data_IF_338911917473
#
_entry.id   IF_338911917473
#
_cell.length_a   1.000
_cell.length_b   1.000
_cell.length_c   1.000
_cell.angle_alpha   90.00
_cell.angle_beta   90.00
_cell.angle_gamma   90.00
#
_symmetry.space_group_name_H-M   'P 1'
#
loop_
_entity.id
_entity.type
_entity.pdbx_description
1 polymer ?
#
# COMPACT_ATOMS: atom_id res chain seq x y z
N UNK A 1 18.72 17.25 -19.79
CA UNK A 1 17.68 16.30 -19.12
C UNK A 1 16.11 16.92 -19.57
N UNK A 2 15.47 15.43 -19.62
CA UNK A 2 14.06 15.66 -20.15
C UNK A 2 13.62 15.30 -18.76
N UNK A 3 12.42 16.06 -18.16
CA UNK A 3 11.67 16.14 -16.89
C UNK A 3 11.03 15.07 -17.24
N UNK A 4 11.03 13.77 -17.29
CA UNK A 4 10.07 12.98 -17.03
C UNK A 4 8.78 13.10 -15.81
N UNK A 5 8.00 14.40 -16.26
CA UNK A 5 6.95 14.58 -15.69
C UNK A 5 5.96 14.11 -16.45
N UNK A 6 5.28 13.38 -15.05
CA UNK A 6 3.32 12.91 -16.12
C UNK A 6 2.79 13.76 -16.27
N UNK A 7 2.41 13.96 -17.35
CA UNK A 7 1.07 14.65 -17.89
C UNK A 7 -0.20 14.26 -17.08
N UNK A 8 -0.72 13.33 -16.44
CA UNK A 8 -1.22 12.95 -15.75
C UNK A 8 -1.98 13.77 -14.85
N UNK A 9 -2.82 14.35 -14.65
CA UNK A 9 -4.04 15.40 -13.33
C UNK A 9 -3.62 14.77 -12.37
N UNK A 10 -3.31 15.59 -11.50
CA UNK A 10 -2.37 15.36 -9.47
C UNK A 10 -3.70 14.38 -9.10
N UNK A 11 -4.60 14.61 -9.20
CA UNK A 11 -6.13 14.13 -8.52
C UNK A 11 -6.34 12.31 -9.27
N UNK A 12 -5.81 12.39 -10.43
CA UNK A 12 -5.86 10.86 -10.98
C UNK A 12 -4.83 10.11 -10.77
N UNK A 13 -3.42 10.75 -10.58
CA UNK A 13 -1.93 10.32 -9.82
C UNK A 13 -2.24 9.58 -8.89
N UNK A 14 -3.08 10.46 -7.65
CA UNK A 14 -3.20 10.41 -6.21
C UNK A 14 -4.56 9.61 -6.17
N UNK A 15 -5.12 8.77 -6.71
CA UNK A 15 -6.02 8.02 -7.31
C UNK A 15 -5.59 6.17 -7.69
N UNK A 16 -4.27 6.45 -8.08
CA UNK A 16 -4.14 4.94 -8.22
C UNK A 16 -4.33 4.02 -7.98
N UNK A 17 -5.37 2.95 -7.93
CA UNK A 17 -5.18 1.72 -7.51
C UNK A 17 -4.21 0.78 -7.86
N UNK A 18 -4.17 0.17 -6.67
CA UNK A 18 -2.55 -1.09 -6.78
C UNK A 18 -3.97 -2.33 -7.74
N UNK A 19 -2.68 -3.03 -8.35
CA UNK A 19 -3.32 -4.62 -9.18
C UNK A 19 -4.02 -5.28 -8.59
N UNK A 20 -4.84 -5.86 -8.25
CA UNK A 20 -5.47 -6.57 -7.42
C UNK A 20 -5.00 -7.98 -6.91
N UNK A 21 -4.71 -8.41 -8.04
CA UNK A 21 -3.62 -9.49 -7.75
C UNK A 21 -2.58 -9.53 -6.86
N UNK A 22 -1.76 -7.94 -7.30
CA UNK A 22 -0.70 -7.92 -5.98
C UNK A 22 -1.41 -8.05 -4.36
N UNK A 23 -2.44 -6.76 -4.31
CA UNK A 23 -3.00 -6.81 -3.48
C UNK A 23 -3.18 -7.98 -2.65
N UNK A 24 -3.93 -9.13 -3.37
CA UNK A 24 -4.18 -10.40 -2.95
C UNK A 24 -3.54 -11.27 -2.60
N UNK A 25 -2.32 -11.41 -3.08
CA UNK A 25 -1.01 -11.66 -3.19
C UNK A 25 -0.60 -11.32 -1.61
N UNK A 26 -0.67 -9.91 -0.98
CA UNK A 26 -0.32 -9.54 0.01
C UNK A 26 -0.58 -9.39 1.40
N UNK A 27 -2.48 -9.53 0.75
CA UNK A 27 -3.79 -9.66 1.90
C UNK A 27 -3.33 -11.74 2.03
N UNK A 28 -3.39 -12.47 1.15
CA UNK A 28 -2.97 -13.78 1.86
C UNK A 28 -2.07 -14.08 3.17
N UNK A 29 -1.05 -13.18 3.33
CA UNK A 29 -0.18 -13.34 4.31
C UNK A 29 -0.89 -12.14 5.50
N UNK A 30 -1.04 -10.95 5.20
CA UNK A 30 -1.48 -10.13 5.86
C UNK A 30 -2.72 -10.34 6.72
N UNK A 31 -3.85 -10.88 6.22
CA UNK A 31 -4.96 -10.92 6.53
C UNK A 31 -5.96 -9.36 6.79
N UNK A 32 -5.57 -8.93 5.79
CA UNK A 32 -6.56 -6.93 6.09
C UNK A 32 -7.78 -6.91 6.63
N UNK A 33 -7.79 -6.16 7.56
CA UNK A 33 -9.10 -5.69 8.36
C UNK A 33 -9.85 -4.55 7.32
N UNK A 34 -8.70 -3.54 6.64
CA UNK A 34 -9.05 -2.25 6.37
C UNK A 34 -8.17 -2.02 4.80
N UNK A 35 -8.73 -1.12 4.30
CA UNK A 35 -8.07 -0.13 3.23
C UNK A 35 -8.37 1.55 3.52
N UNK A 36 -7.17 2.02 4.23
CA UNK A 36 -6.86 3.58 4.76
C UNK A 36 -6.67 4.68 4.10
N UNK A 37 -6.46 4.25 2.26
CA UNK A 37 -6.31 4.96 1.42
C UNK A 37 -6.61 5.07 -0.21
N UNK A 38 -7.83 5.19 0.01
CA UNK A 38 -9.13 4.62 -0.54
C UNK A 38 -10.17 5.51 -1.07
N UNK A 39 -11.00 5.26 -2.11
CA UNK A 39 -12.11 5.44 -2.56
C UNK A 39 -13.33 5.06 -3.03
N UNK A 40 -14.56 4.89 -2.91
CA UNK A 40 -15.26 4.02 -3.57
C UNK A 40 -15.03 3.18 -4.96
N UNK A 41 -13.95 3.97 -5.94
CA UNK A 41 -13.73 3.62 -6.99
C UNK A 41 -12.10 2.84 -7.60
N UNK A 42 -11.46 3.12 -6.32
CA UNK A 42 -9.99 2.56 -6.17
C UNK A 42 -9.88 1.21 -4.69
N UNK A 43 -10.90 1.60 -4.28
CA UNK A 43 -10.77 0.34 -2.78
C UNK A 43 -10.53 -0.98 -3.49
N UNK A 44 -9.71 -1.38 -2.23
CA UNK A 44 -9.43 -3.09 -2.05
C UNK A 44 -9.89 -3.91 -1.37
N UNK A 45 -10.80 -3.41 -0.57
CA UNK A 45 -11.22 -3.74 0.28
C UNK A 45 -12.57 -3.49 0.79
N UNK A 46 -13.91 -4.43 1.23
CA UNK A 46 -15.08 -3.89 1.90
C UNK A 46 -15.32 -2.66 2.66
N UNK A 47 -14.15 -3.12 3.88
CA UNK A 47 -14.06 -1.71 4.64
C UNK A 47 -13.12 -0.80 4.50
N UNK A 48 -12.86 0.58 4.03
CA UNK A 48 -12.43 1.45 3.80
C UNK A 48 -12.43 2.55 3.89
N UNK A 49 -11.63 3.30 4.08
CA UNK A 49 -11.85 4.83 4.28
C UNK A 49 -11.59 5.51 3.23
N UNK A 50 -12.45 7.04 3.14
CA UNK A 50 -11.97 7.97 2.11
C UNK A 50 -11.90 8.80 2.13
N UNK A 51 -11.35 9.87 1.11
CA UNK A 51 -10.99 11.41 1.82
C UNK A 51 -11.64 12.03 2.69
N UNK A 52 -13.12 11.65 2.44
CA UNK A 52 -13.85 12.52 3.15
C UNK A 52 -14.32 12.46 4.63
N UNK A 53 -13.87 10.47 5.27
CA UNK A 53 -13.73 10.56 6.19
C UNK A 53 -11.97 10.50 6.99
N UNK A 54 -11.34 11.37 6.31
CA UNK A 54 -10.24 11.94 6.87
C UNK A 54 -9.30 10.89 7.40
N UNK A 55 -8.67 9.67 6.87
CA UNK A 55 -8.23 8.83 7.81
C UNK A 55 -7.09 8.91 8.73
N UNK A 56 -6.39 9.83 8.40
CA UNK A 56 -5.33 10.69 9.05
C UNK A 56 -5.76 11.21 10.36
N UNK A 57 -6.86 11.45 10.86
CA UNK A 57 -7.55 12.00 11.73
C UNK A 57 -7.85 10.73 12.35
N UNK A 58 -8.66 9.74 11.73
CA UNK A 58 -9.40 8.94 12.40
C UNK A 58 -8.42 7.61 13.53
N UNK A 59 -8.46 7.48 14.36
CA UNK A 59 -8.35 6.41 15.39
C UNK A 59 -8.44 4.75 14.26
N UNK A 60 -7.57 4.09 13.73
CA UNK A 60 -7.68 2.95 13.17
C UNK A 60 -7.72 1.78 13.66
N UNK A 61 -7.62 1.83 14.80
CA UNK A 61 -7.67 0.35 15.87
C UNK A 61 -9.05 0.32 16.19
N UNK A 62 -9.89 1.78 16.33
CA UNK A 62 -11.49 1.51 16.78
C UNK A 62 -12.34 1.73 15.72
N UNK A 63 -11.79 2.25 14.56
CA UNK A 63 -12.44 1.88 12.98
C UNK A 63 -12.55 0.33 12.94
N UNK A 64 -10.87 0.01 12.45
CA UNK A 64 -11.22 -1.66 12.28
C UNK A 64 -10.82 -2.80 12.82
N UNK A 65 -10.50 -2.21 14.39
CA UNK A 65 -10.25 -3.68 15.28
C UNK A 65 -8.89 -4.00 14.95
N UNK A 66 -8.60 -5.25 16.02
CA UNK A 66 -7.01 -5.22 16.08
C UNK A 66 -6.93 -5.97 14.42
N UNK A 67 -5.23 -5.90 13.61
CA UNK A 67 -5.42 -6.15 12.71
C UNK A 67 -4.53 -6.00 11.83
N UNK A 68 -4.40 -5.70 10.76
CA UNK A 68 -3.04 -5.09 9.95
C UNK A 68 -3.97 -4.16 8.68
N UNK A 69 -4.25 -3.26 8.21
CA UNK A 69 -4.69 -2.21 7.16
C UNK A 69 -3.49 -2.17 6.19
N UNK A 70 -3.94 -1.85 4.63
CA UNK A 70 -3.53 -1.94 3.44
C UNK A 70 -3.82 -0.53 3.59
N UNK A 71 -2.22 0.37 3.07
CA UNK A 71 -2.41 1.64 2.48
C UNK A 71 -1.54 2.19 1.33
N UNK A 72 -1.90 2.04 0.44
CA UNK A 72 -1.71 2.90 -1.12
C UNK A 72 -1.61 4.33 -0.62
N UNK A 73 -1.14 5.28 -0.33
CA UNK A 73 -1.04 6.60 -0.30
C UNK A 73 -1.30 7.35 -0.88
N UNK A 74 -1.89 8.15 -0.91
CA UNK A 74 -0.94 9.26 -2.22
C UNK A 74 0.06 10.29 -2.19
N UNK A 75 0.50 9.59 -3.43
CA UNK A 75 2.27 9.86 -3.52
C UNK A 75 2.49 11.16 -3.83
N UNK A 76 1.85 11.89 -3.23
CA UNK A 76 2.04 13.51 -3.82
C UNK A 76 2.67 14.18 -2.22
N UNK A 77 2.22 13.12 -1.02
CA UNK A 77 2.40 13.82 0.08
C UNK A 77 2.24 12.47 1.21
N UNK A 78 3.55 11.80 1.37
CA UNK A 78 3.37 10.59 1.85
C UNK A 78 3.46 10.26 3.38
N UNK A 79 4.63 11.63 3.50
CA UNK A 79 5.46 12.17 4.99
C UNK A 79 3.84 11.79 6.01
N UNK A 80 2.77 12.39 5.99
CA UNK A 80 1.85 12.09 6.77
C UNK A 80 1.26 11.05 6.69
N UNK A 81 1.39 9.99 6.18
CA UNK A 81 1.00 8.57 6.23
C UNK A 81 1.83 7.46 7.14
N UNK A 82 2.99 8.17 6.91
CA UNK A 82 4.14 7.75 7.43
C UNK A 82 3.96 7.65 8.95
N UNK A 83 4.38 8.86 9.51
CA UNK A 83 3.60 9.06 10.74
C UNK A 83 2.48 8.42 11.41
N UNK A 84 1.47 8.30 10.76
CA UNK A 84 0.01 7.98 11.07
C UNK A 84 0.50 6.24 11.01
N UNK A 85 1.01 5.71 10.14
CA UNK A 85 1.23 4.58 10.16
C UNK A 85 1.96 3.94 11.44
N UNK A 86 3.14 4.90 12.26
CA UNK A 86 3.62 4.53 12.91
C UNK A 86 3.20 5.14 14.19
N UNK A 87 2.11 5.75 14.28
CA UNK A 87 1.25 5.80 15.78
C UNK A 87 0.39 4.83 16.36
N UNK A 88 -0.41 4.50 15.03
CA UNK A 88 -1.63 3.42 15.03
C UNK A 88 -0.35 2.23 15.00
N UNK A 89 0.69 2.00 14.86
CA UNK A 89 1.12 0.98 15.35
C UNK A 89 1.47 0.67 16.87
N UNK A 90 1.63 1.82 17.42
CA UNK A 90 1.78 2.12 18.96
C UNK A 90 0.53 1.67 19.52
N UNK A 91 -1.03 1.80 19.14
CA UNK A 91 -1.95 1.29 19.49
C UNK A 91 -2.27 0.09 19.15
N UNK A 92 -1.26 -0.69 18.38
CA UNK A 92 -1.75 -2.17 18.47
C UNK A 92 -2.73 -2.43 16.86
N UNK A 93 -2.27 -1.62 15.90
CA UNK A 93 -3.21 -2.01 14.83
C UNK A 93 -2.18 -1.94 13.07
N UNK A 94 -1.40 -3.28 12.89
CA UNK A 94 -0.54 -2.97 11.57
C UNK A 94 -0.66 -2.03 10.67
N UNK A 95 0.08 -2.11 9.82
CA UNK A 95 -0.17 -1.32 8.54
C UNK A 95 0.90 -2.00 7.45
N UNK A 96 0.18 -2.45 6.24
CA UNK A 96 1.30 -2.56 4.99
C UNK A 96 0.88 -1.36 3.91
N UNK A 97 2.35 -0.52 3.95
CA UNK A 97 2.32 0.02 3.16
C UNK A 97 3.35 0.04 1.78
N UNK A 98 2.28 0.65 0.31
CA UNK A 98 3.01 0.27 -0.72
C UNK A 98 2.99 1.85 -1.46
N UNK A 99 4.35 2.12 -1.42
CA UNK A 99 5.66 3.21 -1.80
C UNK A 99 6.50 3.33 -2.99
N UNK A 100 7.04 4.26 -3.79
CA UNK A 100 8.07 4.18 -4.55
C UNK A 100 9.60 3.64 -3.89
N UNK A 101 9.91 2.83 -4.45
CA UNK A 101 11.09 2.30 -3.78
C UNK A 101 12.56 3.59 -3.86
N UNK A 102 12.25 4.78 -2.76
CA UNK A 102 13.00 5.79 -2.93
C UNK A 102 13.43 6.06 -1.45
N UNK A 103 14.71 6.00 -1.61
CA UNK A 103 15.44 5.99 -0.24
C UNK A 103 16.28 6.74 0.10
N UNK A 104 16.13 8.07 -0.67
CA UNK A 104 17.43 8.99 -0.34
C UNK A 104 16.26 10.36 0.21
N UNK A 105 15.25 10.09 0.24
CA UNK A 105 13.85 11.05 0.86
C UNK A 105 13.17 10.95 2.39
N UNK A 106 12.83 12.18 2.57
CA UNK A 106 12.84 12.42 4.00
C UNK A 106 11.85 11.51 4.25
N UNK A 107 10.39 11.06 4.05
CA UNK A 107 9.83 10.00 4.61
C UNK A 107 10.13 8.74 4.36
N UNK A 108 10.93 8.32 3.38
CA UNK A 108 11.62 7.18 3.76
C UNK A 108 12.83 6.83 5.23
N UNK A 109 13.67 8.02 5.47
CA UNK A 109 14.54 8.07 6.85
C UNK A 109 13.58 8.17 7.73
N UNK A 110 11.65 8.62 7.73
CA UNK A 110 11.41 8.51 9.06
C UNK A 110 10.47 7.38 9.09
N UNK A 111 9.90 6.72 8.33
CA UNK A 111 10.03 5.15 7.88
C UNK A 111 10.59 4.24 8.44
N UNK A 112 12.06 4.30 8.27
CA UNK A 112 13.05 3.51 8.53
C UNK A 112 13.12 3.40 10.21
N UNK A 113 13.16 4.17 10.52
CA UNK A 113 13.05 4.73 12.47
C UNK A 113 12.23 3.77 13.07
N UNK A 114 11.34 3.46 12.37
CA UNK A 114 9.89 3.46 13.06
C UNK A 114 9.16 2.09 12.76
N UNK A 115 9.17 1.98 11.75
CA UNK A 115 9.06 0.39 10.88
C UNK A 115 9.78 -1.12 11.23
N UNK A 116 8.98 -2.09 11.13
CA UNK A 116 9.68 -3.48 11.92
C UNK A 116 10.09 -3.93 10.37
N UNK A 117 9.62 -3.74 9.57
CA UNK A 117 10.19 -4.45 8.01
C UNK A 117 10.08 -3.30 7.06
N UNK A 118 11.35 -3.24 5.84
CA UNK A 118 10.85 -3.15 4.20
C UNK A 118 11.31 -4.33 3.46
N UNK A 119 10.54 -4.48 2.43
CA UNK A 119 10.25 -5.40 1.17
C UNK A 119 10.72 -4.69 0.30
N UNK A 120 11.64 -4.98 -0.43
CA UNK A 120 11.83 -4.53 -2.24
C UNK A 120 11.06 -6.03 -3.16
N UNK A 121 10.19 -4.54 -3.63
CA UNK A 121 9.72 -5.70 -4.64
C UNK A 121 10.46 -5.99 -5.98
N UNK A 122 11.27 -6.84 -6.30
CA UNK A 122 11.91 -7.45 -7.22
C UNK A 122 10.76 -7.92 -8.78
N UNK A 123 11.51 -8.89 -9.70
CA UNK A 123 10.73 -8.97 -10.77
C UNK A 123 9.79 -7.56 -12.28
N UNK A 124 10.31 -6.63 -11.74
CA UNK A 124 10.11 -5.60 -12.38
C UNK A 124 9.37 -4.56 -11.55
N UNK A 125 8.66 -3.56 -12.34
CA UNK A 125 7.82 -2.38 -11.89
C UNK A 125 6.10 -2.78 -12.15
N UNK A 126 5.76 -1.73 -11.11
CA UNK A 126 4.23 -1.76 -10.83
C UNK A 126 3.57 -1.15 -12.22
N UNK A 127 2.19 -1.79 -12.68
CA UNK A 127 1.31 -1.21 -13.81
C UNK A 127 0.49 -1.12 -12.49
N UNK A 128 0.53 0.44 -12.27
CA UNK A 128 -1.06 1.07 -11.21
C UNK A 128 -2.17 0.82 -12.18
N UNK A 129 -3.51 0.95 -11.67
CA UNK A 129 -4.65 0.88 -12.65
C UNK A 129 -5.12 2.18 -12.37
N UNK A 130 -5.43 3.06 -13.51
CA UNK A 130 -6.54 4.31 -13.36
C UNK A 130 -7.77 3.94 -12.70
N UNK A 131 -8.21 4.67 -11.17
CA UNK A 131 -9.58 4.21 -10.67
C UNK A 131 -10.87 4.67 -12.02
N UNK A 132 -10.47 5.43 -12.67
CA UNK A 132 -11.65 6.06 -13.17
C UNK A 132 -11.95 5.47 -14.72
N UNK A 133 -10.48 4.99 -15.25
CA UNK A 133 -10.79 3.78 -16.72
C UNK A 133 -10.47 2.35 -16.25
N UNK A 134 -10.36 2.13 -15.05
CA UNK A 134 -9.67 0.79 -14.90
C UNK A 134 -8.87 -0.06 -15.65
N UNK A 135 -7.86 0.98 -16.22
CA UNK A 135 -6.72 0.74 -17.44
C UNK A 135 -5.98 0.88 -16.65
N UNK A 136 -4.56 -0.37 -16.70
CA UNK A 136 -3.12 0.01 -16.59
C UNK A 136 -2.74 1.28 -16.97
N UNK A 137 -1.60 1.91 -16.05
CA UNK A 137 -0.74 2.73 -16.19
C UNK A 137 0.20 2.40 -16.81
N UNK A 138 0.64 3.30 -17.98
CA UNK A 138 2.17 3.27 -18.70
C UNK A 138 2.93 3.96 -18.20
N UNK A 139 4.21 3.32 -18.34
CA UNK A 139 5.05 4.85 -17.99
C UNK A 139 6.06 4.56 -16.29
N UNK A 140 5.50 4.33 -15.13
CA UNK A 140 5.98 3.88 -13.60
C UNK A 140 7.33 3.76 -14.26
N UNK A 141 8.35 4.66 -13.50
CA UNK A 141 9.07 4.55 -13.80
C UNK A 141 10.50 4.11 -12.39
N UNK A 142 9.69 4.30 -11.67
CA UNK A 142 10.51 4.03 -9.68
C UNK A 142 10.02 2.36 -9.91
N UNK A 143 10.80 1.74 -9.00
CA UNK A 143 10.43 0.54 -8.47
C UNK A 143 9.69 0.47 -7.24
N UNK A 144 9.31 -0.31 -6.65
CA UNK A 144 8.14 -0.25 -5.22
C UNK A 144 8.62 -0.91 -4.57
N UNK A 145 8.25 -0.68 -3.08
CA UNK A 145 8.30 -1.60 -1.97
C UNK A 145 7.69 -1.29 -1.10
N UNK A 146 6.89 -2.35 -0.06
CA UNK A 146 6.03 -2.32 0.83
C UNK A 146 7.42 -2.05 2.53
N UNK A 147 6.66 -0.99 2.94
CA UNK A 147 6.61 -0.73 4.58
C UNK A 147 6.11 -1.09 5.52
N UNK A 148 6.29 -2.16 6.19
CA UNK A 148 4.96 -2.42 7.53
C UNK A 148 5.73 -2.10 8.95
N UNK A 149 4.99 -2.00 8.94
CA UNK A 149 4.82 -1.54 10.65
C UNK A 149 3.97 -2.35 11.40
N UNK A 150 4.61 -3.98 12.21
CA UNK A 150 4.16 -4.83 12.81
C UNK A 150 3.83 -4.96 14.28
N UNK A 151 2.62 -4.55 14.82
CA UNK A 151 2.55 -4.14 16.32
C UNK A 151 2.95 -5.38 17.39
N UNK A 152 2.89 -6.34 16.62
CA UNK A 152 2.64 -8.19 17.11
C UNK A 152 4.38 -8.60 17.00
N UNK A 153 5.75 -7.87 17.01
CA UNK A 153 6.75 -8.07 16.91
C UNK A 153 7.63 -7.46 16.92
N UNK A 154 8.37 -7.45 18.23
CA UNK A 154 9.83 -6.75 18.46
C UNK A 154 10.85 -6.43 17.58
N UNK A 155 11.14 -6.90 16.65
CA UNK A 155 12.53 -6.80 16.14
C UNK A 155 12.19 -5.61 14.93
N UNK A 156 12.94 -4.47 14.72
CA UNK A 156 12.91 -3.22 14.04
C UNK A 156 13.77 -3.86 12.96
N UNK A 157 13.39 -3.11 11.57
CA UNK A 157 14.19 -2.80 10.38
C UNK A 157 15.07 -4.18 9.68
N UNK A 158 13.90 -4.67 9.27
CA UNK A 158 14.05 -5.91 8.73
C UNK A 158 14.24 -5.82 7.45
N UNK A 159 15.18 -6.03 6.54
CA UNK A 159 15.30 -5.91 5.22
C UNK A 159 15.13 -6.78 4.22
N UNK A 160 13.98 -7.15 3.54
CA UNK A 160 13.65 -8.24 2.65
C UNK A 160 13.67 -7.96 0.53
N UNK A 161 13.25 -9.04 0.15
CA UNK A 161 12.72 -8.96 -0.76
C UNK A 161 11.69 -9.50 -1.62
N UNK A 162 10.62 -9.70 -2.44
CA UNK A 162 9.53 -10.25 -2.85
C UNK A 162 9.04 -10.05 -4.10
N UNK A 163 9.35 -11.27 -5.07
CA UNK A 163 9.46 -11.02 -6.27
C UNK A 163 7.84 -10.85 -6.64
N UNK A 164 7.90 -9.58 -7.59
CA UNK A 164 6.18 -9.31 -8.65
C UNK A 164 5.81 -10.71 -9.26
N UNK A 165 6.04 -11.03 -10.12
CA UNK A 165 5.19 -12.29 -10.36
C UNK A 165 4.60 -13.54 -9.14
N UNK A 166 5.64 -13.60 -8.09
CA UNK A 166 5.65 -14.57 -7.61
C UNK A 166 4.22 -13.96 -6.56
N UNK A 167 4.18 -12.84 -6.53
CA UNK A 167 3.30 -12.30 -5.78
C UNK A 167 1.72 -12.40 -6.24
N UNK A 168 2.09 -11.79 -7.35
CA UNK A 168 1.28 -11.27 -8.60
C UNK A 168 0.03 -12.65 -8.81
N UNK A 169 1.21 -13.94 -9.26
CA UNK A 169 0.59 -15.46 -9.54
C UNK A 169 -0.13 -15.90 -8.36
N UNK A 170 0.66 -15.63 -6.72
CA UNK A 170 -0.89 -16.42 -5.38
C UNK A 170 -2.10 -15.49 -5.34
N UNK A 171 -1.86 -13.90 -5.85
CA UNK A 171 -3.23 -13.22 -5.90
C UNK A 171 -3.62 -14.00 -6.89
N UNK A 172 -3.44 -14.17 -7.90
CA UNK A 172 -4.54 -15.27 -8.80
C UNK A 172 -5.09 -15.99 -8.68
N UNK A 173 -4.20 -16.72 -7.67
CA UNK A 173 -4.72 -18.20 -6.90
C UNK A 173 -5.99 -17.89 -6.15
N UNK A 174 -5.54 -17.09 -4.99
CA UNK A 174 -6.52 -16.83 -4.22
C UNK A 174 -7.86 -16.08 -4.86
N UNK A 175 -8.07 -15.20 -6.36
CA UNK A 175 -8.91 -14.73 -6.70
C UNK A 175 -9.75 -15.96 -7.15
N UNK A 176 -9.54 -16.49 -7.88
CA UNK A 176 -10.02 -17.34 -8.65
C UNK A 176 -10.80 -18.64 -7.66
N UNK A 177 -9.89 -19.05 -6.81
CA UNK A 177 -10.48 -19.65 -5.38
C UNK A 177 -11.85 -19.21 -4.84
N UNK A 178 -12.34 -17.89 -4.54
CA UNK A 178 -13.04 -17.06 -4.45
C UNK A 178 -14.00 -16.98 -5.03
N UNK A 179 -13.97 -16.42 -6.24
CA UNK A 179 -14.91 -16.65 -7.26
C UNK A 179 -15.61 -18.45 -7.68
N UNK A 180 -15.04 -19.08 -7.63
CA UNK A 180 -15.39 -20.63 -7.70
C UNK A 180 -16.60 -20.86 -6.13
N UNK A 181 -16.15 -20.41 -5.37
CA UNK A 181 -17.12 -20.54 -4.27
C UNK A 181 -18.16 -19.97 -3.91
N UNK A 182 -18.47 -18.85 -5.16
CA UNK A 182 -19.78 -17.87 -5.28
C UNK A 182 -20.77 -18.34 -6.03
#
# INVERSE_FOLDING_TARGET
MTEHASNTPLEHRDSWRTPPELFAGINAEFRFVGDVAASAENALHQHYLTEQQEALQVNWLQHFGSGFVWCNPPYSDITPWVEKASLECANGIGTVMLVPADTSVGWFKAARQACTEVRFITGGRLSFIRADTGKPVNGNNKGSMLIIWNPFRPAAGHTGYVDRDTLMQIGRLFISRQGAAA
#
